data_IF_521242760476
#
_entry.id   IF_521242760476
#
_cell.length_a   1.000
_cell.length_b   1.000
_cell.length_c   1.000
_cell.angle_alpha   90.00
_cell.angle_beta   90.00
_cell.angle_gamma   90.00
#
_symmetry.space_group_name_H-M   'P 1'
#
loop_
_entity.id
_entity.type
_entity.pdbx_description
1 polymer ?
#
# COMPACT_ATOMS: atom_id res chain seq x y z
N UNK A 1 1.46 -11.24 21.94
CA UNK A 1 1.75 -11.70 21.00
C UNK A 1 1.92 -10.80 19.51
N UNK A 2 3.16 -10.55 19.61
CA UNK A 2 3.13 -9.29 18.54
C UNK A 2 4.31 -9.44 17.52
N UNK A 3 3.27 -9.03 16.40
CA UNK A 3 4.47 -8.71 15.41
C UNK A 3 5.46 -7.21 16.00
N UNK A 4 7.00 -7.59 16.07
CA UNK A 4 7.42 -6.72 16.44
C UNK A 4 7.41 -5.44 15.33
N UNK A 5 7.19 -4.25 16.00
CA UNK A 5 6.87 -3.04 15.44
C UNK A 5 5.49 -3.00 14.68
N UNK A 6 4.22 -3.94 15.09
CA UNK A 6 3.31 -3.84 14.93
C UNK A 6 2.60 -2.62 14.87
N UNK A 7 1.85 -1.89 13.74
CA UNK A 7 0.85 -0.77 13.56
C UNK A 7 0.07 -1.01 12.91
N UNK A 8 -0.71 -0.53 14.01
CA UNK A 8 -2.15 -0.91 13.68
C UNK A 8 -2.59 0.54 13.37
N UNK A 9 -3.53 1.02 11.90
CA UNK A 9 -4.27 2.15 11.93
C UNK A 9 -5.42 1.75 11.61
N UNK A 10 -6.37 2.33 12.79
CA UNK A 10 -7.87 1.45 13.15
C UNK A 10 -9.14 2.71 12.59
N UNK A 11 -8.74 3.95 11.98
CA UNK A 11 -9.67 5.57 11.66
C UNK A 11 -10.06 5.20 10.35
N UNK A 12 -9.78 4.01 9.26
CA UNK A 12 -10.17 3.98 8.06
C UNK A 12 -10.74 2.99 8.47
N UNK A 13 -11.15 2.48 6.97
CA UNK A 13 -12.27 1.74 6.76
C UNK A 13 -11.23 -0.08 6.38
N UNK A 14 -10.18 0.23 6.92
CA UNK A 14 -9.20 -0.69 6.00
C UNK A 14 -8.40 -0.44 7.71
N UNK A 15 -7.37 -2.24 8.06
CA UNK A 15 -6.90 -1.61 8.81
C UNK A 15 -4.83 -2.72 8.30
N UNK A 16 -4.40 -2.27 8.90
CA UNK A 16 -2.97 -3.14 8.24
C UNK A 16 -1.64 -3.18 9.39
N UNK A 17 -1.02 -4.45 8.98
CA UNK A 17 -0.26 -4.82 10.18
C UNK A 17 1.24 -4.94 9.52
N UNK A 18 2.37 -4.03 9.50
CA UNK A 18 3.96 -4.17 8.96
C UNK A 18 4.70 -5.05 10.34
N UNK A 19 5.51 -5.75 10.09
CA UNK A 19 6.95 -5.85 11.19
C UNK A 19 7.36 -7.31 10.73
N UNK A 20 8.96 -7.61 11.25
CA UNK A 20 9.48 -8.46 11.06
C UNK A 20 8.94 -9.56 12.29
N UNK A 21 9.23 -10.99 11.38
CA UNK A 21 8.70 -12.73 12.12
C UNK A 21 10.33 -13.03 12.28
N UNK A 22 10.44 -13.34 13.42
CA UNK A 22 11.76 -14.48 13.40
C UNK A 22 11.37 -15.59 14.02
N UNK A 23 12.29 -16.36 14.01
CA UNK A 23 12.18 -18.23 14.04
C UNK A 23 11.28 -18.45 15.23
N UNK A 24 11.24 -17.49 16.45
CA UNK A 24 11.14 -18.42 17.40
C UNK A 24 9.56 -17.57 17.75
N UNK A 25 9.27 -17.21 16.52
CA UNK A 25 7.67 -15.98 17.04
C UNK A 25 6.73 -17.02 16.31
N UNK A 26 5.52 -17.17 16.85
CA UNK A 26 4.02 -17.34 16.29
C UNK A 26 3.03 -16.79 16.33
N UNK A 27 2.58 -15.93 15.41
CA UNK A 27 1.61 -14.84 15.23
C UNK A 27 0.21 -15.48 14.98
N UNK A 28 -0.48 -15.73 15.44
CA UNK A 28 -1.71 -16.33 15.51
C UNK A 28 -2.88 -14.96 14.65
N UNK A 29 -3.96 -15.40 13.89
CA UNK A 29 -4.76 -14.41 13.49
C UNK A 29 -6.64 -14.85 13.56
N UNK A 30 -7.02 -14.39 14.43
CA UNK A 30 -8.41 -14.90 14.03
C UNK A 30 -9.40 -14.57 13.09
N UNK A 31 -10.59 -15.10 12.81
CA UNK A 31 -11.07 -15.92 11.70
C UNK A 31 -11.88 -15.12 11.29
N UNK A 32 -12.23 -13.77 11.66
CA UNK A 32 -13.61 -12.72 11.33
C UNK A 32 -12.95 -11.78 9.79
N UNK A 33 -11.92 -11.94 9.47
CA UNK A 33 -11.86 -10.38 8.64
C UNK A 33 -11.21 -11.54 7.17
N UNK A 34 -11.35 -10.78 6.04
CA UNK A 34 -10.82 -10.83 4.57
C UNK A 34 -9.41 -9.96 4.65
N UNK A 35 -8.25 -10.88 4.89
CA UNK A 35 -6.66 -10.17 4.78
C UNK A 35 -6.41 -10.77 3.39
N UNK A 36 -4.97 -9.87 3.12
CA UNK A 36 -4.31 -10.23 2.02
C UNK A 36 -2.57 -10.33 3.33
N UNK A 37 -1.81 -11.40 3.10
CA UNK A 37 -1.05 -11.21 3.26
C UNK A 37 0.51 -11.02 2.67
N UNK A 38 0.95 -10.52 2.60
CA UNK A 38 2.56 -9.97 1.70
C UNK A 38 3.52 -10.54 2.32
N UNK A 39 4.53 -11.57 1.91
CA UNK A 39 5.99 -11.61 1.99
C UNK A 39 6.76 -10.56 1.77
N UNK A 40 7.38 -9.31 2.27
CA UNK A 40 8.27 -8.34 1.82
C UNK A 40 9.66 -9.17 1.53
N UNK A 41 10.01 -9.59 2.68
CA UNK A 41 11.23 -9.98 2.56
C UNK A 41 11.58 -11.40 3.15
N UNK A 42 12.55 -12.10 2.86
CA UNK A 42 12.31 -13.37 3.64
C UNK A 42 11.77 -14.43 3.27
N UNK A 43 11.28 -15.38 4.12
CA UNK A 43 10.23 -16.23 4.18
C UNK A 43 9.43 -16.97 5.35
N UNK A 44 7.85 -16.77 5.38
CA UNK A 44 7.24 -17.85 6.42
C UNK A 44 6.50 -18.45 5.86
N UNK A 45 5.96 -19.11 7.13
CA UNK A 45 5.03 -20.39 6.68
C UNK A 45 3.31 -19.59 7.22
N UNK A 46 2.59 -19.48 6.36
CA UNK A 46 1.01 -19.54 6.97
C UNK A 46 0.42 -21.13 7.25
N UNK A 47 0.37 -21.48 8.41
CA UNK A 47 -0.26 -22.60 8.71
C UNK A 47 0.94 -24.03 7.59
N UNK A 48 0.75 -24.06 6.89
CA UNK A 48 1.41 -25.10 5.94
C UNK A 48 1.83 -25.06 4.86
N UNK A 49 1.74 -23.16 4.51
CA UNK A 49 1.52 -22.71 3.16
C UNK A 49 3.14 -21.73 3.17
N UNK A 50 4.16 -22.34 2.46
CA UNK A 50 5.92 -21.30 2.34
C UNK A 50 5.40 -20.26 1.79
N UNK A 51 5.32 -18.94 2.44
CA UNK A 51 5.84 -17.42 1.40
C UNK A 51 7.06 -17.46 1.26
N UNK A 52 7.69 -16.84 0.39
CA UNK A 52 8.68 -16.47 -0.05
C UNK A 52 8.66 -14.86 -0.64
N UNK A 53 9.57 -13.98 -0.17
CA UNK A 53 9.82 -12.85 -0.61
C UNK A 53 8.92 -12.55 -2.05
N UNK A 54 7.87 -11.67 -2.00
CA UNK A 54 7.24 -11.41 -2.97
C UNK A 54 5.70 -12.39 -3.16
N UNK A 55 5.84 -12.95 -2.11
CA UNK A 55 4.48 -14.21 -2.20
C UNK A 55 3.55 -13.34 -1.68
N UNK A 56 2.40 -13.80 -2.29
CA UNK A 56 0.91 -13.35 -1.67
C UNK A 56 -0.02 -14.57 -1.25
N UNK A 57 -0.59 -14.57 -0.07
CA UNK A 57 -1.67 -15.21 0.40
C UNK A 57 -3.00 -14.32 0.47
N UNK A 58 -4.43 -14.62 0.10
CA UNK A 58 -5.40 -13.68 0.31
C UNK A 58 -6.47 -15.23 0.69
N UNK A 59 -6.79 -14.36 1.95
CA UNK A 59 -7.93 -15.36 3.13
C UNK A 59 -8.95 -14.43 3.87
N UNK A 60 -9.72 -15.39 4.13
CA UNK A 60 -11.16 -15.03 4.10
C UNK A 60 -11.55 -15.50 5.55
N UNK A 61 -12.43 -15.36 6.69
CA UNK A 61 -12.93 -15.94 7.48
C UNK A 61 -12.12 -16.96 8.19
N UNK A 62 -10.69 -17.47 7.95
CA UNK A 62 -9.76 -18.01 8.34
C UNK A 62 -8.93 -17.58 9.41
N UNK A 63 -8.73 -18.74 10.91
CA UNK A 63 -7.95 -18.58 11.63
C UNK A 63 -6.33 -19.38 11.01
N UNK A 64 -5.57 -18.81 11.54
CA UNK A 64 -4.50 -19.26 10.76
C UNK A 64 -2.93 -18.53 11.98
N UNK A 65 -1.99 -19.06 11.66
CA UNK A 65 -0.56 -18.88 12.47
C UNK A 65 0.25 -18.60 11.35
N UNK A 66 0.89 -17.50 11.56
CA UNK A 66 2.57 -17.46 11.03
C UNK A 66 3.67 -17.20 11.83
N UNK A 67 4.80 -18.39 11.05
CA UNK A 67 5.89 -17.92 11.29
C UNK A 67 6.82 -18.12 10.24
N UNK A 68 8.75 -18.05 10.89
CA UNK A 68 9.49 -17.88 9.89
C UNK A 68 10.45 -16.15 10.61
N UNK A 69 11.39 -16.85 9.04
CA UNK A 69 12.38 -15.31 9.04
C UNK A 69 12.09 -14.55 8.14
N UNK A 70 11.29 -13.09 8.12
CA UNK A 70 10.77 -12.57 7.47
C UNK A 70 10.03 -11.06 7.59
N UNK A 71 9.96 -10.20 6.85
CA UNK A 71 8.93 -8.98 6.87
C UNK A 71 7.78 -9.01 6.12
N UNK A 72 6.83 -9.22 6.80
CA UNK A 72 5.35 -9.06 6.63
C UNK A 72 4.55 -8.02 6.40
N UNK A 73 3.78 -7.70 5.55
CA UNK A 73 2.66 -6.73 5.64
C UNK A 73 1.26 -7.61 5.56
N UNK A 74 0.27 -7.08 6.18
CA UNK A 74 -0.85 -7.64 6.31
C UNK A 74 -1.85 -6.25 6.10
N UNK A 75 -2.48 -6.36 4.91
CA UNK A 75 -3.80 -5.59 4.93
C UNK A 75 -4.92 -6.24 5.36
N UNK A 76 -6.12 -5.94 5.97
CA UNK A 76 -7.38 -6.20 6.43
C UNK A 76 -9.02 -5.73 6.40
N UNK A 77 -9.74 -6.14 6.56
CA UNK A 77 -11.05 -5.45 6.61
C UNK A 77 -11.79 -6.75 7.33
N UNK A 78 -13.08 -6.08 8.66
CA UNK A 78 -13.81 -7.28 8.59
C UNK A 78 -14.79 -8.30 7.52
N UNK A 79 -14.85 -9.45 7.75
CA UNK A 79 -15.22 -10.08 6.94
C UNK A 79 -17.26 -9.77 7.28
N UNK A 80 -18.07 -9.62 6.83
CA UNK A 80 -19.47 -9.24 6.62
C UNK A 80 -20.17 -10.64 6.54
N UNK A 81 -19.54 -11.83 5.57
CA UNK A 81 -20.07 -12.94 5.63
C UNK A 81 -19.63 -14.19 6.17
N UNK A 82 -19.81 -15.05 6.20
CA UNK A 82 -19.45 -16.44 6.45
C UNK A 82 -18.42 -17.32 5.29
N UNK A 83 -18.67 -16.72 4.22
CA UNK A 83 -17.87 -17.55 2.80
C UNK A 83 -16.04 -17.83 3.52
N UNK A 84 -15.37 -18.84 2.97
CA UNK A 84 -14.29 -19.18 2.92
C UNK A 84 -13.69 -18.84 1.91
N UNK A 85 -12.49 -18.15 1.74
CA UNK A 85 -11.37 -18.05 0.90
C UNK A 85 -10.33 -18.15 1.14
N UNK A 86 -9.85 -18.85 0.19
CA UNK A 86 -7.79 -18.70 0.37
C UNK A 86 -7.48 -18.61 -1.31
N UNK A 87 -6.27 -17.84 -1.80
CA UNK A 87 -6.01 -17.56 -2.96
C UNK A 87 -4.58 -17.18 -2.97
N UNK A 88 -3.59 -17.96 -2.73
CA UNK A 88 -1.71 -17.81 -3.17
C UNK A 88 -1.56 -17.20 -4.53
N UNK A 89 -1.13 -16.19 -4.40
CA UNK A 89 -0.22 -15.70 -5.40
C UNK A 89 1.26 -15.58 -5.23
N UNK A 90 1.93 -15.88 -6.56
CA UNK A 90 3.59 -15.82 -6.24
C UNK A 90 3.77 -14.65 -6.97
N UNK A 91 5.02 -14.72 -6.40
CA UNK A 91 5.62 -13.17 -6.65
C UNK A 91 5.77 -12.52 -8.07
N UNK A 92 5.81 -13.65 -8.94
CA UNK A 92 6.22 -13.61 -10.57
C UNK A 92 4.67 -13.28 -10.89
N UNK A 93 3.19 -13.57 -10.54
CA UNK A 93 2.17 -13.68 -11.21
C UNK A 93 1.63 -12.36 -10.89
N UNK A 94 1.90 -11.22 -9.82
CA UNK A 94 1.48 -10.30 -9.78
C UNK A 94 1.10 -9.31 -10.53
N UNK A 95 -0.05 -8.58 -10.86
CA UNK A 95 -0.20 -7.81 -11.84
C UNK A 95 0.53 -6.06 -11.61
N UNK A 96 1.75 -6.34 -12.64
CA UNK A 96 2.87 -5.19 -12.53
C UNK A 96 2.17 -3.74 -13.50
N UNK A 97 2.04 -3.03 -13.39
CA UNK A 97 1.90 -1.59 -14.30
C UNK A 97 3.40 -0.32 -14.27
N UNK A 98 4.15 -0.71 -15.20
CA UNK A 98 5.17 -0.11 -15.82
C UNK A 98 4.78 1.58 -15.44
N UNK A 99 5.10 2.63 -14.28
CA UNK A 99 4.95 3.85 -14.27
C UNK A 99 6.62 4.99 -15.22
N UNK A 100 6.13 5.94 -15.33
CA UNK A 100 7.54 6.93 -15.92
C UNK A 100 8.31 6.63 -15.12
N UNK A 101 7.62 6.50 -13.70
CA UNK A 101 8.75 6.43 -12.39
C UNK A 101 8.98 5.34 -11.73
N UNK A 102 8.76 4.31 -12.27
CA UNK A 102 8.86 2.98 -11.56
C UNK A 102 8.10 2.26 -11.76
N UNK A 103 7.09 1.38 -11.11
CA UNK A 103 6.25 0.51 -11.34
C UNK A 103 4.99 0.46 -9.88
N UNK A 104 4.08 0.08 -10.47
CA UNK A 104 3.44 -0.42 -9.78
C UNK A 104 3.17 -1.85 -9.70
N UNK A 105 3.12 -2.72 -7.92
CA UNK A 105 2.74 -3.97 -8.24
C UNK A 105 1.52 -4.52 -7.39
N UNK A 106 -0.05 -4.85 -7.75
CA UNK A 106 -0.59 -5.12 -7.69
C UNK A 106 -1.12 -6.60 -6.77
N UNK A 107 -1.02 -6.41 -5.55
CA UNK A 107 -0.87 -7.60 -4.55
C UNK A 107 -2.34 -7.56 -4.59
N UNK A 108 -3.02 -7.02 -4.64
CA UNK A 108 -4.54 -6.99 -4.36
C UNK A 108 -5.03 -5.97 -4.69
N UNK A 109 -5.58 -5.58 -5.90
CA UNK A 109 -6.38 -4.64 -6.73
C UNK A 109 -7.89 -4.68 -6.94
N UNK A 110 -8.58 -5.73 -6.84
CA UNK A 110 -9.61 -6.48 -6.97
C UNK A 110 -10.46 -6.57 -6.08
N UNK A 111 -10.05 -6.59 -4.69
CA UNK A 111 -10.91 -6.41 -3.34
C UNK A 111 -11.96 -5.61 -3.38
N UNK A 112 -13.30 -5.76 -3.12
CA UNK A 112 -14.39 -4.78 -3.14
C UNK A 112 -14.31 -3.72 -2.08
N UNK A 113 -13.27 -4.26 -1.48
CA UNK A 113 -13.51 -3.22 -0.18
C UNK A 113 -11.97 -2.52 -0.04
N UNK A 114 -10.58 -3.26 -0.11
CA UNK A 114 -9.66 -2.20 -0.56
C UNK A 114 -8.56 -2.74 -1.31
N UNK A 115 -8.01 -1.87 -2.01
CA UNK A 115 -6.68 -2.16 -2.68
C UNK A 115 -5.08 -2.49 -1.66
N UNK A 116 -4.51 -3.32 -2.46
CA UNK A 116 -3.06 -3.42 -1.64
C UNK A 116 -1.94 -3.45 -2.88
N UNK A 117 -0.85 -2.20 -2.73
CA UNK A 117 0.43 -2.45 -3.71
C UNK A 117 1.54 -2.28 -2.86
N UNK A 118 2.31 -2.97 -3.82
CA UNK A 118 3.61 -2.45 -3.38
C UNK A 118 4.42 -1.36 -4.53
N UNK A 119 4.69 -0.43 -4.42
CA UNK A 119 4.90 0.83 -5.35
C UNK A 119 6.58 1.12 -5.55
N UNK A 120 7.20 0.77 -6.45
CA UNK A 120 8.96 1.40 -6.63
C UNK A 120 8.88 2.56 -7.58
N UNK A 121 9.51 3.59 -6.67
CA UNK A 121 9.70 4.59 -7.69
C UNK A 121 11.22 5.00 -7.84
N UNK A 122 12.12 5.21 -8.58
CA UNK A 122 13.41 5.06 -8.78
C UNK A 122 14.17 6.29 -8.34
N UNK A 123 15.38 6.61 -7.74
CA UNK A 123 15.88 7.61 -7.96
C UNK A 123 15.66 8.83 -8.28
N UNK A 124 15.63 10.07 -7.81
CA UNK A 124 15.09 11.52 -8.40
C UNK A 124 14.24 11.79 -9.40
N UNK A 125 13.20 10.79 -9.21
CA UNK A 125 11.46 10.27 -9.69
C UNK A 125 10.72 10.97 -8.67
N UNK A 126 9.69 11.09 -9.61
CA UNK A 126 8.56 11.48 -8.43
C UNK A 126 7.15 11.10 -8.70
N UNK A 127 6.03 11.20 -7.99
CA UNK A 127 4.42 10.49 -8.63
C UNK A 127 3.96 11.73 -8.82
N UNK A 128 2.85 11.73 -9.55
CA UNK A 128 2.07 13.39 -9.64
C UNK A 128 2.09 13.79 -8.66
N UNK A 129 1.92 14.96 -8.80
CA UNK A 129 0.94 15.68 -7.11
C UNK A 129 -0.70 15.35 -7.62
N UNK A 130 -1.03 14.86 -6.46
CA UNK A 130 -1.89 14.61 -6.84
C UNK A 130 -3.35 14.65 -5.69
N UNK A 131 -4.71 14.39 -5.71
CA UNK A 131 -5.36 14.60 -4.52
C UNK A 131 -6.81 13.41 -4.93
N UNK A 132 -7.31 12.73 -3.86
CA UNK A 132 -8.47 11.96 -4.21
C UNK A 132 -9.80 12.62 -3.76
N UNK A 133 -10.74 12.15 -4.81
CA UNK A 133 -12.45 13.02 -4.11
C UNK A 133 -12.94 11.80 -2.98
N UNK A 134 -12.81 10.68 -3.17
CA UNK A 134 -12.96 10.01 -2.61
C UNK A 134 -12.11 8.56 -1.64
N UNK A 135 -11.15 8.44 -2.42
CA UNK A 135 -9.68 7.40 -2.05
C UNK A 135 -9.21 8.15 -0.79
N UNK A 136 -8.97 6.67 0.06
CA UNK A 136 -8.18 7.05 1.21
C UNK A 136 -7.32 6.59 1.15
N UNK A 137 -5.90 6.37 1.44
CA UNK A 137 -4.72 5.56 1.27
C UNK A 137 -4.02 5.47 2.46
N UNK A 138 -3.12 4.60 2.74
CA UNK A 138 -1.78 4.78 3.47
C UNK A 138 -0.84 4.55 3.01
N UNK A 139 0.18 4.96 3.08
CA UNK A 139 1.35 4.69 2.24
C UNK A 139 2.59 4.56 3.32
N UNK A 140 3.18 3.31 3.14
CA UNK A 140 4.56 3.19 4.16
C UNK A 140 5.75 2.52 3.37
N UNK A 141 6.95 3.42 3.90
CA UNK A 141 7.97 3.06 3.49
C UNK A 141 8.69 2.49 3.65
N UNK A 142 8.78 1.20 2.90
CA UNK A 142 9.68 0.53 3.41
C UNK A 142 11.06 0.37 3.16
N UNK A 143 11.78 0.65 2.44
CA UNK A 143 12.77 0.74 1.81
C UNK A 143 13.10 2.43 0.68
N UNK A 144 14.33 2.97 1.03
CA UNK A 144 14.75 4.20 0.72
C UNK A 144 14.70 5.46 1.93
N UNK A 145 14.72 6.33 0.82
CA UNK A 145 14.42 8.07 1.38
C UNK A 145 13.49 8.59 0.30
N UNK A 146 12.68 9.59 1.05
CA UNK A 146 12.21 10.38 -0.07
C UNK A 146 11.05 11.82 0.45
N UNK A 147 10.87 12.42 -0.11
CA UNK A 147 10.84 14.15 0.22
C UNK A 147 8.69 13.32 0.45
N UNK A 148 8.41 13.91 1.55
CA UNK A 148 7.22 14.17 1.45
C UNK A 148 6.48 15.24 1.04
N UNK A 149 5.59 15.46 -0.09
CA UNK A 149 5.24 17.16 -0.46
C UNK A 149 3.55 16.76 -0.21
N UNK A 150 3.36 17.37 0.73
CA UNK A 150 1.63 17.67 0.72
C UNK A 150 1.27 18.89 0.96
N UNK A 151 0.15 19.36 0.67
CA UNK A 151 -1.26 20.37 1.53
C UNK A 151 -2.20 19.57 1.88
N UNK A 152 -2.37 19.52 3.68
CA UNK A 152 -3.38 19.95 4.35
C UNK A 152 -4.45 20.74 4.50
N UNK A 153 -5.30 21.20 2.88
CA UNK A 153 -6.42 22.10 2.78
C UNK A 153 -7.83 21.40 2.83
N UNK A 154 -8.29 20.93 3.60
CA UNK A 154 -10.01 21.17 2.66
C UNK A 154 -10.30 21.88 1.62
N UNK A 155 -10.05 22.61 1.48
CA UNK A 155 -10.26 23.77 0.76
C UNK A 155 -9.67 24.02 -0.78
N UNK A 156 -9.26 22.57 -1.12
CA UNK A 156 -9.11 22.36 -2.86
C UNK A 156 -10.06 22.54 -3.54
N UNK A 157 -10.54 23.97 -3.87
CA UNK A 157 -11.47 24.23 -4.97
C UNK A 157 -10.67 24.34 -6.32
N UNK A 158 -11.05 23.80 -7.33
CA UNK A 158 -10.18 23.41 -8.90
C UNK A 158 -9.80 24.49 -8.86
N UNK A 159 -9.93 25.58 -8.70
CA UNK A 159 -9.16 27.14 -9.52
C UNK A 159 -8.26 27.32 -8.78
N UNK A 160 -7.48 26.90 -8.07
CA UNK A 160 -6.46 27.91 -7.00
C UNK A 160 -5.75 27.11 -6.37
N UNK A 161 -5.07 25.85 -7.09
CA UNK A 161 -3.91 24.81 -6.40
C UNK A 161 -2.82 25.59 -6.66
N UNK A 162 -2.35 26.57 -6.35
CA UNK A 162 -1.04 27.00 -6.50
C UNK A 162 0.06 26.41 -5.43
N UNK A 163 1.30 25.96 -6.13
CA UNK A 163 1.89 25.18 -5.76
C UNK A 163 3.30 25.54 -5.05
N UNK A 164 2.71 26.96 -4.43
CA UNK A 164 3.80 27.55 -3.16
C UNK A 164 3.35 27.47 -2.07
N UNK A 165 2.83 27.00 -1.49
CA UNK A 165 2.82 26.77 -0.14
C UNK A 165 2.51 25.23 0.54
N UNK A 166 3.39 24.38 -0.35
CA UNK A 166 3.71 22.63 -0.21
C UNK A 166 4.34 22.43 1.27
N UNK A 167 4.16 21.70 1.74
CA UNK A 167 5.06 21.26 3.12
C UNK A 167 5.44 19.87 2.19
N UNK A 168 7.04 20.21 2.96
CA UNK A 168 8.35 19.30 2.54
C UNK A 168 8.74 18.63 3.39
N UNK A 169 8.48 17.45 3.87
CA UNK A 169 9.09 16.48 5.05
C UNK A 169 9.76 15.25 4.56
N UNK A 170 10.78 15.13 5.20
CA UNK A 170 11.57 14.08 5.38
C UNK A 170 10.24 12.77 5.42
N UNK A 171 10.70 12.02 4.76
CA UNK A 171 9.94 10.58 4.91
C UNK A 171 11.08 9.46 4.50
N UNK A 172 10.68 8.72 5.23
CA UNK A 172 12.18 7.53 5.63
C UNK A 172 11.72 6.32 5.71
N UNK A 173 12.31 4.84 5.45
CA UNK A 173 12.03 3.78 6.19
C UNK A 173 11.72 4.16 7.51
N UNK A 174 10.20 2.79 7.43
CA UNK A 174 9.45 2.60 8.51
C UNK A 174 8.56 3.73 8.96
N UNK A 175 8.41 5.06 8.32
CA UNK A 175 7.79 6.00 8.01
C UNK A 175 6.58 5.65 7.11
N UNK A 176 5.24 5.90 7.85
CA UNK A 176 4.00 6.31 7.35
C UNK A 176 2.82 7.51 6.67
N UNK A 177 2.19 7.87 6.13
CA UNK A 177 1.54 8.81 5.77
C UNK A 177 0.12 8.33 5.35
N UNK A 178 -0.75 8.98 6.35
CA UNK A 178 -2.23 8.52 5.80
C UNK A 178 -2.76 9.52 5.22
N UNK A 179 -3.31 9.38 4.01
CA UNK A 179 -3.86 10.67 2.87
C UNK A 179 -5.57 10.56 3.36
N UNK A 180 -6.04 10.72 3.48
CA UNK A 180 -7.48 11.90 3.74
C UNK A 180 -8.16 12.06 1.95
N UNK A 181 -9.36 11.94 1.91
CA UNK A 181 -9.60 12.52 0.45
C UNK A 181 -9.54 14.32 0.33
N UNK A 182 -9.16 14.99 -0.27
CA UNK A 182 -8.98 16.31 -0.63
C UNK A 182 -7.32 16.44 -0.36
N UNK A 183 -6.93 16.01 -0.04
CA UNK A 183 -5.14 15.81 0.09
C UNK A 183 -4.50 16.25 -0.85
N UNK A 184 -3.44 16.99 -1.15
CA UNK A 184 -3.12 17.20 -2.15
C UNK A 184 -1.60 16.61 -1.22
N UNK A 185 -0.80 15.83 -2.62
CA UNK A 185 -0.12 14.97 -1.74
C UNK A 185 1.19 14.40 -3.29
N UNK A 186 2.19 14.32 -2.80
CA UNK A 186 3.09 13.54 -3.84
C UNK A 186 4.41 12.68 -3.22
N UNK A 187 5.13 11.77 -3.75
CA UNK A 187 6.23 11.12 -3.08
C UNK A 187 7.28 11.68 -4.05
N UNK A 188 8.52 11.94 -3.35
CA UNK A 188 9.52 12.35 -4.19
C UNK A 188 11.25 11.25 -3.81
N UNK A 189 11.20 10.65 -4.52
CA UNK A 189 12.64 9.33 -4.35
C UNK A 189 13.61 10.42 -4.24
N UNK A 190 14.84 10.29 -3.41
CA UNK A 190 15.63 10.80 -3.49
C UNK A 190 17.05 9.21 -3.21
N UNK A 191 16.29 8.55 -3.32
CA UNK A 191 17.33 7.13 -3.54
C UNK A 191 16.07 6.09 -4.02
N UNK A 192 16.40 4.96 -4.55
CA UNK A 192 15.52 3.78 -4.93
C UNK A 192 14.79 4.31 -3.78
N UNK A 193 12.84 3.76 -3.50
CA UNK A 193 12.12 3.75 -3.07
C UNK A 193 11.12 2.51 -2.58
N UNK A 194 10.87 1.90 -2.12
CA UNK A 194 10.19 1.01 -2.12
C UNK A 194 8.94 1.26 -1.29
N UNK A 195 7.76 1.55 -1.01
CA UNK A 195 6.64 1.81 -0.56
C UNK A 195 5.55 0.16 -0.75
N UNK A 196 4.59 0.17 0.10
CA UNK A 196 3.32 -0.71 0.55
C UNK A 196 2.14 0.81 0.69
N UNK A 197 0.63 0.49 -0.15
CA UNK A 197 -0.16 1.01 -0.27
C UNK A 197 -1.23 0.13 0.30
N UNK A 198 -2.13 0.83 0.91
CA UNK A 198 -3.39 0.39 1.43
C UNK A 198 -4.35 1.12 1.02
N UNK A 199 -5.05 0.90 1.05
CA UNK A 199 -6.33 1.98 0.34
C UNK A 199 -7.61 1.69 -0.02
N UNK A 200 -8.75 3.04 0.33
CA UNK A 200 -9.82 2.15 -0.31
C UNK A 200 -10.37 2.13 -1.73
N UNK A 201 -11.05 0.87 -2.52
CA UNK A 201 -11.32 0.79 -4.01
C UNK A 201 -11.59 1.83 -4.99
N UNK A 202 -11.63 2.85 -4.68
CA UNK A 202 -11.25 3.78 -5.65
C UNK A 202 -10.07 4.09 -6.53
N UNK A 203 -10.02 3.47 -7.33
CA UNK A 203 -8.73 3.31 -8.03
C UNK A 203 -8.24 4.17 -9.49
N UNK A 204 -9.26 4.33 -9.82
CA UNK A 204 -9.38 5.21 -10.69
C UNK A 204 -9.63 6.99 -10.17
N UNK A 205 -9.97 7.07 -9.33
CA UNK A 205 -10.23 8.56 -8.49
C UNK A 205 -8.93 9.10 -7.92
N UNK A 206 -8.15 9.85 -9.26
CA UNK A 206 -6.50 10.29 -9.14
C UNK A 206 -6.72 11.77 -9.93
N UNK A 207 -7.17 12.78 -9.27
CA UNK A 207 -6.65 14.33 -9.66
C UNK A 207 -5.33 14.93 -10.01
N UNK A 208 -4.86 15.32 -10.80
CA UNK A 208 -3.42 15.30 -10.60
C UNK A 208 -3.42 16.72 -11.02
N UNK A 209 -2.76 17.43 -10.39
CA UNK A 209 -2.57 18.55 -10.43
C UNK A 209 -1.19 19.52 -11.21
N UNK A 210 -0.15 18.59 -10.75
CA UNK A 210 0.98 18.64 -11.40
C UNK A 210 1.41 16.92 -11.75
N UNK A 211 1.74 17.24 -12.89
CA UNK A 211 2.27 15.76 -13.64
C UNK A 211 3.58 15.75 -14.34
N UNK A 212 4.92 15.46 -14.13
CA UNK A 212 6.16 15.61 -15.07
C UNK A 212 5.69 14.86 -16.62
N UNK A 213 4.96 13.86 -16.95
CA UNK A 213 4.20 13.47 -17.55
C UNK A 213 3.52 14.09 -18.64
N UNK A 214 2.56 15.09 -18.35
CA UNK A 214 1.46 15.51 -18.32
C UNK A 214 0.38 14.60 -18.36
N UNK A 215 0.02 13.63 -17.74
CA UNK A 215 -0.53 12.44 -17.90
C UNK A 215 -2.53 13.14 -17.45
N UNK A 216 -3.23 12.21 -18.17
CA UNK A 216 -4.69 13.15 -17.75
C UNK A 216 -5.40 12.73 -16.45
N UNK A 217 -5.97 13.06 -15.41
CA UNK A 217 -6.65 12.76 -14.49
C UNK A 217 -7.25 11.07 -14.93
N UNK A 218 -7.11 10.26 -13.43
CA UNK A 218 -7.72 8.77 -13.28
C UNK A 218 -7.26 8.06 -13.76
N UNK A 219 -7.37 6.92 -14.29
CA UNK A 219 -6.66 5.66 -14.72
C UNK A 219 -6.41 5.74 -15.96
N UNK A 220 -4.41 5.39 -16.64
CA UNK A 220 -4.08 5.45 -17.61
C UNK A 220 -4.08 4.07 -18.30
N UNK A 221 -4.83 4.21 -19.17
CA UNK A 221 -5.24 2.71 -19.95
C UNK A 221 -3.86 2.59 -20.52
N UNK A 222 -3.09 3.28 -21.17
CA UNK A 222 -1.85 2.55 -22.03
C UNK A 222 -1.15 2.16 -20.64
N UNK A 223 -1.19 2.19 -19.62
CA UNK A 223 -0.14 1.85 -18.39
C UNK A 223 -0.59 0.53 -18.20
N UNK A 224 -1.88 0.20 -18.00
CA UNK A 224 -2.64 -0.98 -17.88
C UNK A 224 -2.99 -2.11 -19.23
N UNK A 225 -1.46 -2.10 -19.74
CA UNK A 225 -1.37 -3.40 -21.16
C UNK A 225 -1.04 -4.69 -20.78
#
# INVERSE_FOLDING_TARGET
MILKNRRVYADCSYQYYSGAIDLSDVCTFDGNYERTIYCVEGSCIVDNLRLNAGDSLEVKNHVFSIYGDAYVFIAQVPSTDNDHYFKYTKAGDHYKVTKPWGYELWINGEHPKYAFKEIVITEGNQCSLQYHNFKEETIYLYEGLATWVYKDDDSINNDDVISDDLAHLPFKSGDFKHVKPKVLHRVKAQTDIKMLEVSTPYLNDVIRVQDDQHRPDGKIESEHK
#
